data_IF_029241085346
#
_entry.id   IF_029241085346
#
_cell.length_a   1.000
_cell.length_b   1.000
_cell.length_c   1.000
_cell.angle_alpha   90.00
_cell.angle_beta   90.00
_cell.angle_gamma   90.00
#
_symmetry.space_group_name_H-M   'P 1'
#
loop_
_entity.id
_entity.type
_entity.pdbx_description
1 polymer ?
#
# COMPACT_ATOMS: atom_id res chain seq x y z
N UNK A 1 -16.36 18.31 -7.09
CA UNK A 1 -15.35 18.48 -7.71
C UNK A 1 -15.22 17.35 -8.72
N UNK A 2 -15.30 17.19 -9.91
CA UNK A 2 -15.08 16.38 -11.36
C UNK A 2 -13.05 16.51 -10.90
N UNK A 3 -13.29 15.03 -10.64
CA UNK A 3 -11.41 15.21 -11.25
C UNK A 3 -11.13 15.37 -12.81
N UNK A 4 -10.86 16.29 -13.15
CA UNK A 4 -10.49 16.86 -14.42
C UNK A 4 -9.48 15.88 -14.82
N UNK A 5 -9.86 15.04 -16.13
CA UNK A 5 -8.84 14.03 -17.29
C UNK A 5 -7.64 14.36 -17.00
N UNK A 6 -7.05 15.05 -16.03
CA UNK A 6 -5.38 15.18 -16.28
C UNK A 6 -4.94 14.13 -15.65
N UNK A 7 -3.46 13.60 -15.83
CA UNK A 7 -2.52 12.96 -15.66
C UNK A 7 -2.68 12.67 -14.21
N UNK A 8 -3.12 11.63 -13.66
CA UNK A 8 -3.07 11.51 -11.71
C UNK A 8 -1.61 11.21 -11.80
N UNK A 9 -0.84 11.73 -10.95
CA UNK A 9 0.73 12.28 -10.15
C UNK A 9 0.87 10.71 -10.01
N UNK A 10 1.93 9.84 -10.25
CA UNK A 10 1.94 8.67 -9.44
C UNK A 10 3.80 9.19 -8.81
N UNK A 11 4.14 8.63 -7.56
CA UNK A 11 4.89 8.65 -6.52
C UNK A 11 5.25 6.70 -7.11
N UNK A 12 6.61 6.77 -7.15
CA UNK A 12 7.31 5.41 -6.25
C UNK A 12 7.49 5.04 -4.84
N UNK A 13 7.45 4.03 -4.18
CA UNK A 13 7.69 3.86 -3.03
C UNK A 13 9.02 2.84 -3.32
N UNK A 14 9.78 2.77 -1.99
CA UNK A 14 10.91 1.63 -2.23
C UNK A 14 10.72 0.40 -1.81
N UNK A 15 10.91 -0.96 -2.15
CA UNK A 15 10.56 -2.03 -1.96
C UNK A 15 10.99 -2.26 -0.38
N UNK A 16 12.13 -1.52 0.07
CA UNK A 16 12.81 -2.09 1.18
C UNK A 16 11.95 -1.69 2.74
N UNK A 17 10.69 -0.49 1.92
CA UNK A 17 9.54 0.17 3.26
C UNK A 17 8.82 -1.26 3.52
N UNK A 18 8.60 -2.17 3.07
CA UNK A 18 7.42 -3.06 3.34
C UNK A 18 8.05 -5.03 2.86
N UNK A 19 9.32 -4.94 2.74
CA UNK A 19 9.71 -5.93 2.96
C UNK A 19 9.51 -6.71 4.01
N UNK A 20 8.93 -8.21 3.92
CA UNK A 20 8.73 -8.88 4.67
C UNK A 20 9.92 -9.32 5.69
N UNK A 21 10.25 -9.12 6.98
CA UNK A 21 11.27 -9.31 7.87
C UNK A 21 11.50 -10.84 7.73
N UNK A 22 12.52 -11.50 7.97
CA UNK A 22 12.50 -13.13 8.44
C UNK A 22 11.79 -13.87 9.95
N UNK A 23 11.47 -12.83 10.68
CA UNK A 23 10.53 -12.82 12.21
C UNK A 23 9.47 -11.32 11.98
N UNK A 24 8.69 -11.85 11.62
CA UNK A 24 7.66 -10.92 12.03
C UNK A 24 7.28 -10.85 13.61
N UNK A 25 7.70 -9.17 14.00
CA UNK A 25 7.40 -8.61 15.36
C UNK A 25 6.86 -7.73 15.10
N UNK A 26 5.81 -7.27 16.09
CA UNK A 26 5.09 -5.82 16.31
C UNK A 26 5.49 -4.76 16.35
N UNK A 27 6.91 -4.79 16.42
CA UNK A 27 7.89 -3.85 16.47
C UNK A 27 8.24 -3.06 14.61
N UNK A 28 8.74 -4.90 14.09
CA UNK A 28 8.74 -4.65 12.72
C UNK A 28 7.59 -4.10 11.79
N UNK A 29 5.80 -4.50 12.29
CA UNK A 29 4.82 -4.03 11.87
C UNK A 29 4.94 -2.79 11.47
N UNK A 30 4.60 -2.38 13.30
CA UNK A 30 5.13 -0.94 12.97
C UNK A 30 5.72 0.20 12.76
N UNK A 31 7.26 -0.23 12.43
CA UNK A 31 8.19 0.75 11.83
C UNK A 31 7.59 0.77 10.50
N UNK A 32 7.02 -0.53 9.35
CA UNK A 32 7.05 -0.59 8.29
C UNK A 32 5.22 0.34 7.73
N UNK A 33 4.48 0.20 9.05
CA UNK A 33 3.13 1.21 8.92
C UNK A 33 3.88 2.76 8.86
N UNK A 34 4.28 3.02 10.06
CA UNK A 34 5.02 4.10 10.01
C UNK A 34 5.48 4.92 8.77
N UNK A 35 6.46 4.04 8.06
CA UNK A 35 7.57 4.18 7.26
C UNK A 35 6.63 4.72 5.59
N UNK A 36 5.19 3.69 5.33
CA UNK A 36 4.28 3.75 4.82
C UNK A 36 3.37 5.13 4.78
N UNK A 37 3.03 5.66 6.40
CA UNK A 37 2.47 6.85 6.45
C UNK A 37 2.96 7.97 6.47
N UNK A 38 4.60 7.78 6.75
CA UNK A 38 5.64 9.14 6.37
C UNK A 38 5.69 9.04 4.69
N UNK A 39 5.35 7.96 3.80
CA UNK A 39 5.39 8.38 2.30
C UNK A 39 4.43 8.90 2.31
N UNK A 40 2.87 8.47 2.81
CA UNK A 40 1.70 9.17 2.61
C UNK A 40 1.17 10.57 3.00
N UNK A 41 2.26 11.05 4.41
CA UNK A 41 2.59 12.43 4.81
C UNK A 41 2.59 13.30 3.67
N UNK A 42 3.81 12.79 3.06
CA UNK A 42 4.74 13.60 1.96
C UNK A 42 3.48 13.58 0.89
N UNK A 43 2.68 12.79 0.68
CA UNK A 43 2.36 12.62 -0.91
C UNK A 43 1.03 13.55 -0.97
N UNK A 44 1.18 14.17 -2.27
CA UNK A 44 0.23 15.59 -2.29
C UNK A 44 -1.18 14.67 -2.77
N UNK A 45 -2.53 15.31 -2.23
CA UNK A 45 -3.97 14.83 -2.26
C UNK A 45 -3.98 15.09 -3.85
N UNK A 46 -4.31 13.72 -3.86
CA UNK A 46 -4.86 13.45 -5.68
C UNK A 46 -3.68 12.88 -6.24
N UNK A 47 -2.78 11.95 -5.42
CA UNK A 47 -1.62 11.49 -5.76
C UNK A 47 -1.78 9.33 -5.65
N UNK A 48 -1.20 9.10 -6.60
CA UNK A 48 -1.53 7.41 -6.65
C UNK A 48 0.14 7.12 -5.93
N UNK A 49 0.55 5.88 -4.85
CA UNK A 49 1.52 5.89 -4.42
C UNK A 49 1.95 4.34 -4.94
N UNK A 50 2.67 3.75 -5.66
CA UNK A 50 2.88 2.49 -5.83
C UNK A 50 4.36 1.87 -4.95
N UNK A 51 4.25 0.68 -4.59
CA UNK A 51 5.00 0.45 -3.92
C UNK A 51 5.30 -1.04 -4.35
N UNK A 52 6.39 -2.05 -4.39
CA UNK A 52 6.72 -2.88 -4.37
C UNK A 52 7.02 -3.60 -3.57
N UNK A 53 6.01 -4.88 -3.36
CA UNK A 53 6.34 -5.56 -2.11
C UNK A 53 6.64 -6.91 -2.73
N UNK A 54 8.03 -7.64 -1.77
CA UNK A 54 8.04 -9.01 -1.64
C UNK A 54 7.67 -9.47 -0.92
N UNK A 55 7.32 -10.53 -1.16
CA UNK A 55 6.40 -11.57 -0.08
C UNK A 55 7.88 -12.63 0.25
N UNK A 56 8.86 -12.76 0.20
CA UNK A 56 9.74 -13.70 0.07
C UNK A 56 10.06 -14.34 -1.23
N UNK A 57 9.24 -14.76 -1.96
CA UNK A 57 9.47 -15.53 -2.87
C UNK A 57 8.90 -14.87 -3.94
N UNK A 58 7.94 -13.77 -4.17
CA UNK A 58 7.07 -13.35 -5.19
C UNK A 58 6.76 -11.70 -5.09
N UNK A 59 6.68 -11.35 -6.04
CA UNK A 59 6.94 -9.52 -6.19
C UNK A 59 5.35 -9.13 -6.72
N UNK A 60 4.82 -8.73 -6.00
CA UNK A 60 3.33 -7.79 -5.89
C UNK A 60 3.63 -6.51 -5.75
N UNK A 61 2.65 -5.57 -6.90
CA UNK A 61 2.43 -4.19 -6.32
C UNK A 61 1.59 -3.73 -5.41
N UNK A 62 1.74 -2.78 -4.66
CA UNK A 62 0.95 -2.23 -3.33
C UNK A 62 0.35 -0.49 -4.00
N UNK A 63 -1.12 -0.29 -4.30
CA UNK A 63 -1.31 0.91 -5.44
C UNK A 63 -2.14 1.58 -4.15
N UNK A 64 -1.71 3.07 -3.74
CA UNK A 64 -2.34 3.69 -2.75
C UNK A 64 -2.81 4.71 -3.31
N UNK A 65 -3.79 4.72 -3.42
CA UNK A 65 -5.02 6.39 -3.92
C UNK A 65 -5.31 6.79 -2.99
N UNK A 66 -4.78 8.01 -2.75
CA UNK A 66 -5.20 9.15 -1.83
C UNK A 66 -6.43 10.01 -1.62
N UNK A 67 -6.48 9.77 -3.04
CA UNK A 67 -8.12 10.56 -3.85
C UNK A 67 -9.03 10.14 -3.41
N UNK A 68 -9.31 8.25 -3.87
CA UNK A 68 -10.23 7.82 -3.63
C UNK A 68 -10.33 6.78 -1.67
N UNK A 69 -8.86 7.08 -1.30
CA UNK A 69 -8.55 6.61 0.29
C UNK A 69 -8.56 5.32 -0.23
N UNK A 70 -8.03 4.49 -0.99
CA UNK A 70 -8.18 3.31 -1.33
C UNK A 70 -6.59 2.40 -1.63
N UNK A 71 -6.86 1.49 -1.29
CA UNK A 71 -5.30 0.28 -1.27
C UNK A 71 -5.11 -0.32 -1.98
N UNK A 72 -5.08 -0.78 -2.94
CA UNK A 72 -4.85 -1.55 -4.05
C UNK A 72 -3.64 -2.86 -4.01
N UNK A 73 -3.95 -4.10 -3.74
CA UNK A 73 -3.12 -5.70 -3.87
C UNK A 73 -3.11 -6.10 -5.29
N UNK A 74 -2.25 -5.88 -5.91
CA UNK A 74 -2.04 -6.05 -7.50
C UNK A 74 -1.19 -7.25 -7.59
N UNK A 75 -1.96 -8.60 -7.43
CA UNK A 75 -0.79 -9.65 -7.36
C UNK A 75 -0.72 -10.76 -9.13
N UNK A 76 0.26 -10.74 -9.84
CA UNK A 76 -0.37 -11.12 -11.15
C UNK A 76 -0.41 -12.90 -10.81
N UNK A 77 -0.20 -13.25 -9.75
CA UNK A 77 -0.77 -14.73 -9.49
C UNK A 77 -1.84 -15.07 -9.07
N UNK A 78 -2.47 -13.93 -8.60
CA UNK A 78 -4.28 -14.12 -7.95
C UNK A 78 -4.37 -14.47 -7.09
N UNK A 79 -2.75 -14.64 -6.20
CA UNK A 79 -2.97 -14.79 -4.41
C UNK A 79 -3.92 -14.09 -3.67
N UNK A 80 -4.19 -14.10 -2.30
CA UNK A 80 -4.41 -12.97 -1.53
C UNK A 80 -3.29 -12.56 -0.95
N UNK A 81 -3.69 -11.46 -0.29
CA UNK A 81 -2.38 -10.66 1.00
C UNK A 81 -2.18 -11.55 1.73
N UNK A 82 -0.98 -11.50 1.86
CA UNK A 82 -0.60 -11.90 3.59
C UNK A 82 -1.01 -11.24 4.49
N UNK A 83 -1.56 -11.59 5.90
CA UNK A 83 -1.62 -11.44 7.05
C UNK A 83 -0.54 -10.74 7.56
N UNK A 84 0.52 -9.97 7.36
CA UNK A 84 1.84 -9.34 7.49
C UNK A 84 1.29 -7.67 6.86
N UNK A 85 0.89 -7.73 5.73
CA UNK A 85 0.33 -7.05 5.02
C UNK A 85 -1.32 -6.25 5.12
N UNK A 86 -1.72 -7.22 6.22
CA UNK A 86 -3.34 -6.88 6.42
C UNK A 86 -3.19 -5.88 7.63
N UNK A 87 -2.20 -6.95 8.17
CA UNK A 87 -1.97 -6.24 9.87
C UNK A 87 -1.38 -4.62 9.53
N UNK A 88 -0.45 -4.70 8.79
CA UNK A 88 0.59 -2.93 8.18
C UNK A 88 -0.96 -2.02 7.83
N UNK A 89 -1.98 -2.40 6.96
CA UNK A 89 -2.74 -1.93 6.37
C UNK A 89 -3.58 -1.87 7.53
N UNK A 90 -4.17 -2.15 8.20
CA UNK A 90 -5.29 -2.34 9.42
C UNK A 90 -4.56 -0.80 10.43
N UNK A 91 -3.14 -1.20 10.53
CA UNK A 91 -2.11 -0.04 11.26
C UNK A 91 -2.73 1.24 10.50
N UNK A 92 -2.45 1.20 9.24
CA UNK A 92 -2.67 2.91 8.47
C UNK A 92 -3.79 3.48 8.98
N UNK A 93 -5.11 2.25 8.62
CA UNK A 93 -6.25 2.70 8.59
C UNK A 93 -6.70 3.93 10.06
N UNK A 94 -5.87 2.98 11.37
CA UNK A 94 -5.68 3.79 12.51
C UNK A 94 -4.80 5.24 12.61
N UNK A 95 -3.58 5.40 11.70
CA UNK A 95 -2.85 6.61 11.66
C UNK A 95 -3.22 7.56 10.58
N UNK A 96 -4.05 7.77 9.94
CA UNK A 96 -4.64 8.49 8.85
C UNK A 96 -6.37 8.23 8.47
N UNK A 97 -6.81 9.32 7.63
CA UNK A 97 -7.60 8.95 7.57
C UNK A 97 -8.02 8.52 6.02
N UNK A 98 -7.63 7.03 5.99
CA UNK A 98 -7.88 6.25 5.05
C UNK A 98 -8.87 4.92 5.10
N UNK A 99 -9.68 4.75 4.04
CA UNK A 99 -10.68 3.89 3.67
C UNK A 99 -10.02 2.73 3.49
N UNK A 100 -9.96 1.55 4.18
CA UNK A 100 -9.11 0.17 3.41
C UNK A 100 -10.39 -0.81 2.41
N UNK A 101 -9.91 -0.44 1.28
CA UNK A 101 -10.15 -1.60 0.78
C UNK A 101 -9.35 -2.84 0.16
N UNK A 102 -9.75 -3.67 0.34
CA UNK A 102 -8.66 -4.97 0.17
C UNK A 102 -9.23 -5.91 -0.75
N UNK A 103 -9.57 -5.50 -1.91
CA UNK A 103 -10.69 -5.86 -3.01
C UNK A 103 -9.57 -6.48 -3.69
N UNK A 104 -9.05 -7.63 -3.45
CA UNK A 104 -8.22 -8.20 -4.68
C UNK A 104 -9.22 -8.01 -6.56
N UNK A 105 -8.74 -7.22 -7.04
CA UNK A 105 -8.51 -6.63 -8.11
C UNK A 105 -8.13 -7.83 -9.09
N UNK A 106 -9.27 -8.85 -9.70
CA UNK A 106 -8.91 -9.89 -10.57
C UNK A 106 -9.41 -8.93 -11.93
N UNK A 107 -8.71 -8.71 -12.84
CA UNK A 107 -9.36 -8.21 -14.11
C UNK A 107 -8.08 -9.15 -15.30
N UNK A 108 -8.74 -10.01 -15.97
CA UNK A 108 -8.33 -11.14 -16.77
C UNK A 108 -7.38 -10.78 -18.11
#
# INVERSE_FOLDING_TARGET
MEADGGNMPVQFGTSAAITIPKRASHQAVTRRSQHIADLLDISLLGQMTLIPYNTGNHWVLVAIDMAAETIYYLDSLGRIPSKDLEEIVNQLSYIGPLNVNLDCMYTL
#
